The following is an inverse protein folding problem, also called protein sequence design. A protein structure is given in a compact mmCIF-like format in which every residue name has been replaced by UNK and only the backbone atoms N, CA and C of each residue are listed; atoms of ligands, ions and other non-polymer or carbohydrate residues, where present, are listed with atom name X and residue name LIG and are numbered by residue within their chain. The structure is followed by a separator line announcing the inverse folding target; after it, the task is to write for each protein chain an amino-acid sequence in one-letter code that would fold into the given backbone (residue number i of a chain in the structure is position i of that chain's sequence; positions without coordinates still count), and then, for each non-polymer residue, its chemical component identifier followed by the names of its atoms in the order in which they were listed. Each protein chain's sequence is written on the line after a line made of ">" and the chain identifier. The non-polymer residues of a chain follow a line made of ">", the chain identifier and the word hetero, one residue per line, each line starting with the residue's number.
data_IF_527380747558
#
_entry.id   IF_527380747558
#
_cell.length_a   1.000
_cell.length_b   1.000
_cell.length_c   1.000
_cell.angle_alpha   90.00
_cell.angle_beta   90.00
_cell.angle_gamma   90.00
#
_symmetry.space_group_name_H-M   'P 1'
#
loop_
_entity.id
_entity.type
_entity.pdbx_description
1 polymer ?
#
# COMPACT_ATOMS: atom_id res chain seq x y z
N UNK A 1 -9.53 -4.72 5.50
CA UNK A 1 -8.91 -4.20 5.99
C UNK A 1 -7.92 -3.45 5.12
N UNK A 2 -7.80 -1.98 5.15
CA UNK A 2 -7.35 -1.28 3.90
C UNK A 2 -5.57 -0.87 4.41
N UNK A 3 -4.75 -1.69 4.48
CA UNK A 3 -3.34 -1.38 4.30
C UNK A 3 -2.96 -0.34 3.37
N UNK A 4 -2.55 1.09 3.61
CA UNK A 4 -2.49 2.24 2.80
C UNK A 4 -1.18 1.31 2.10
N UNK A 5 -1.78 1.06 0.80
CA UNK A 5 -0.49 1.50 -0.27
C UNK A 5 0.64 2.24 -0.15
N UNK A 6 2.10 1.82 0.45
CA UNK A 6 3.22 2.72 0.34
C UNK A 6 3.59 2.74 -1.17
N UNK A 7 3.15 3.77 -1.97
CA UNK A 7 3.35 4.15 -3.26
C UNK A 7 5.20 4.67 -3.12
N UNK A 8 5.80 3.83 -3.85
CA UNK A 8 7.06 4.05 -4.38
C UNK A 8 7.22 5.03 -5.35
N UNK A 9 6.71 5.52 -5.78
CA UNK A 9 6.70 6.31 -7.37
C UNK A 9 8.76 6.74 -7.06
N UNK A 10 9.26 5.88 -8.45
CA UNK A 10 10.88 6.62 -8.53
C UNK A 10 11.12 6.83 -9.88
N UNK A 11 11.57 7.97 -10.19
CA UNK A 11 12.33 9.09 -10.57
C UNK A 11 12.58 9.13 -12.55
N UNK A 12 12.23 10.44 -12.95
CA UNK A 12 13.19 10.65 -14.38
C UNK A 12 14.40 11.06 -14.24
N UNK A 13 15.27 10.56 -15.22
CA UNK A 13 16.50 11.35 -15.76
C UNK A 13 15.79 12.21 -16.73
N UNK A 14 15.87 13.99 -16.88
CA UNK A 14 15.43 14.87 -17.49
C UNK A 14 16.67 15.30 -17.78
N UNK A 15 17.54 15.27 -18.79
CA UNK A 15 18.83 16.29 -19.47
C UNK A 15 17.87 17.98 -19.63
N UNK A 16 17.27 18.68 -18.85
CA UNK A 16 17.31 19.69 -19.39
C UNK A 16 16.05 20.83 -19.07
N UNK A 17 15.67 22.08 -18.75
CA UNK A 17 15.31 22.70 -17.27
C UNK A 17 13.94 23.00 -18.22
N UNK A 18 12.67 23.37 -17.20
CA UNK A 18 11.71 23.08 -17.27
C UNK A 18 11.40 24.91 -17.72
N UNK A 19 9.71 25.09 -18.81
CA UNK A 19 9.22 25.83 -18.80
C UNK A 19 7.96 25.68 -18.71
N UNK A 20 7.02 26.20 -18.04
CA UNK A 20 5.54 25.82 -17.92
C UNK A 20 4.58 26.56 -18.77
N UNK A 21 3.43 26.15 -19.16
CA UNK A 21 2.41 26.59 -19.17
C UNK A 21 0.95 25.17 -19.46
N UNK A 22 0.23 24.24 -19.07
CA UNK A 22 -0.77 24.41 -19.14
C UNK A 22 -1.59 23.96 -18.38
N UNK A 23 -2.67 24.28 -17.69
CA UNK A 23 -3.94 24.10 -16.90
C UNK A 23 -4.48 22.13 -17.18
N UNK A 24 -4.23 21.75 -16.41
CA UNK A 24 -5.15 20.10 -16.32
C UNK A 24 -6.14 20.01 -15.41
N UNK A 25 -6.91 19.36 -15.60
CA UNK A 25 -8.39 19.20 -14.72
C UNK A 25 -7.66 18.21 -13.31
N UNK A 26 -7.98 18.22 -12.10
CA UNK A 26 -7.74 17.52 -11.23
C UNK A 26 -7.58 16.14 -11.30
N UNK A 27 -6.64 15.42 -11.75
CA UNK A 27 -6.34 13.63 -11.01
C UNK A 27 -6.37 14.05 -9.33
N UNK A 28 -6.93 12.28 -8.82
CA UNK A 28 -6.89 12.19 -8.38
C UNK A 28 -5.27 12.07 -7.38
N UNK A 29 -5.15 12.25 -6.68
CA UNK A 29 -3.69 12.69 -5.58
C UNK A 29 -2.92 10.86 -5.52
N UNK A 30 -2.89 10.76 -6.72
CA UNK A 30 -1.67 9.30 -6.85
C UNK A 30 -1.36 9.15 -8.27
N UNK A 31 -1.41 9.88 -9.00
CA UNK A 31 -1.27 9.43 -10.26
C UNK A 31 -0.25 10.96 -11.14
N UNK A 32 1.07 10.12 -11.16
CA UNK A 32 2.80 10.59 -11.76
C UNK A 32 2.23 10.38 -13.14
N UNK A 33 1.44 11.35 -13.61
CA UNK A 33 1.55 11.27 -15.21
C UNK A 33 2.85 11.61 -15.71
N UNK A 34 3.89 10.73 -16.65
CA UNK A 34 4.66 11.29 -17.36
C UNK A 34 4.34 11.72 -18.48
N UNK A 35 5.29 12.92 -18.70
CA UNK A 35 5.03 13.84 -19.43
C UNK A 35 6.20 13.58 -20.23
N UNK A 36 5.58 13.30 -22.20
CA UNK A 36 5.91 12.74 -22.87
C UNK A 36 7.18 13.27 -23.18
N UNK A 37 8.78 12.86 -23.51
CA UNK A 37 9.55 13.97 -24.03
C UNK A 37 9.70 13.63 -25.51
N UNK A 38 9.88 14.75 -25.79
CA UNK A 38 9.58 15.26 -27.16
C UNK A 38 10.75 14.20 -28.28
N UNK A 39 9.72 13.90 -28.95
CA UNK A 39 9.85 13.21 -30.00
C UNK A 39 10.89 12.48 -30.32
N UNK A 40 10.90 10.64 -29.95
CA UNK A 40 11.51 9.15 -30.65
C UNK A 40 11.79 8.30 -29.18
N UNK A 41 10.91 8.76 -27.71
CA UNK A 41 11.66 7.46 -26.83
C UNK A 41 9.70 7.56 -26.53
N UNK A 42 9.44 5.75 -26.56
CA UNK A 42 8.36 5.89 -26.08
C UNK A 42 8.60 5.37 -24.48
N UNK A 43 7.39 6.01 -23.88
CA UNK A 43 7.28 6.06 -22.34
C UNK A 43 7.13 5.14 -21.82
N UNK A 44 7.79 4.29 -20.80
CA UNK A 44 7.48 3.48 -19.80
C UNK A 44 6.83 4.15 -18.57
N UNK A 45 5.61 3.47 -18.24
CA UNK A 45 5.26 2.99 -16.84
C UNK A 45 5.67 2.05 -15.86
N UNK A 46 6.31 2.29 -14.93
CA UNK A 46 6.26 1.33 -13.68
C UNK A 46 5.93 2.10 -12.80
N UNK A 47 4.96 0.51 -11.76
CA UNK A 47 4.13 0.78 -10.33
C UNK A 47 4.50 -0.67 -9.24
N UNK A 48 5.18 0.34 -8.67
CA UNK A 48 5.39 -1.17 -7.29
C UNK A 48 4.14 -0.70 -6.33
N UNK A 49 3.52 -1.46 -5.84
CA UNK A 49 2.55 -1.33 -4.41
C UNK A 49 2.94 -2.89 -3.58
N UNK A 50 2.54 -2.64 -2.52
CA UNK A 50 2.83 -3.77 -1.13
C UNK A 50 2.05 -4.05 -0.91
N UNK A 51 1.35 -4.94 -0.21
CA UNK A 51 -0.14 -5.49 0.10
C UNK A 51 0.28 -6.17 1.27
N UNK A 52 0.77 -6.08 2.60
CA UNK A 52 1.03 -6.21 4.09
C UNK A 52 -0.32 -7.68 3.68
N UNK A 53 -0.42 -8.90 4.39
CA UNK A 53 -1.11 -9.54 4.87
C UNK A 53 -0.41 -9.73 5.78
N UNK A 54 -1.48 -10.29 6.75
CA UNK A 54 -1.00 -10.67 8.44
C UNK A 54 -0.64 -11.82 8.75
N UNK A 55 -0.24 -12.09 10.03
CA UNK A 55 0.63 -13.20 10.64
C UNK A 55 -0.18 -14.24 10.19
N UNK A 56 0.62 -15.62 9.57
CA UNK A 56 -0.22 -16.65 9.11
C UNK A 56 0.31 -17.96 10.35
N UNK A 57 1.49 -17.80 11.03
CA UNK A 57 2.19 -18.54 11.62
C UNK A 57 1.40 -18.22 12.90
N UNK A 58 0.98 -17.50 13.59
CA UNK A 58 0.29 -17.11 15.21
C UNK A 58 -1.44 -16.79 14.69
N UNK A 59 -2.08 -17.63 14.37
CA UNK A 59 -3.58 -17.40 14.09
C UNK A 59 -4.52 -16.82 15.35
N UNK A 60 -3.53 -17.23 16.63
CA UNK A 60 -4.40 -16.77 17.70
C UNK A 60 -4.09 -15.13 18.00
N UNK A 61 -2.62 -14.65 17.75
CA UNK A 61 -2.32 -13.54 17.86
C UNK A 61 -3.46 -12.70 16.50
N UNK A 62 -3.12 -12.97 15.60
CA UNK A 62 -4.44 -12.47 14.24
C UNK A 62 -5.39 -12.31 14.66
N UNK A 63 -6.48 -12.92 15.19
CA UNK A 63 -7.78 -12.81 15.42
C UNK A 63 -7.92 -12.15 16.47
N UNK A 64 -6.97 -11.84 17.53
CA UNK A 64 -6.96 -10.99 18.23
C UNK A 64 -6.46 -9.18 18.16
N UNK A 65 -5.55 -9.03 17.19
CA UNK A 65 -5.61 -7.85 16.40
C UNK A 65 -6.36 -7.91 15.40
N UNK A 66 -7.33 -8.60 14.77
CA UNK A 66 -8.27 -8.39 14.36
C UNK A 66 -9.79 -7.70 14.90
N UNK A 67 -9.92 -8.87 15.98
CA UNK A 67 -10.73 -7.50 17.33
C UNK A 67 -10.73 -6.48 17.65
N UNK A 68 -9.55 -5.79 17.88
CA UNK A 68 -8.69 -4.53 18.04
C UNK A 68 -8.87 -3.52 16.65
N UNK A 69 -9.06 -3.86 15.49
CA UNK A 69 -8.93 -3.62 14.17
C UNK A 69 -10.74 -3.18 14.30
N UNK A 70 -11.62 -3.82 14.09
CA UNK A 70 -12.98 -4.21 14.92
C UNK A 70 -13.31 -2.54 15.71
N UNK A 71 -12.93 -2.70 16.66
CA UNK A 71 -13.46 -2.29 17.77
C UNK A 71 -13.20 -0.64 17.52
N UNK A 72 -11.60 -0.66 17.27
CA UNK A 72 -11.02 0.69 17.66
C UNK A 72 -11.20 1.34 15.81
N UNK A 73 -10.57 1.03 14.74
CA UNK A 73 -10.45 1.48 13.46
C UNK A 73 -11.62 0.98 12.35
N UNK A 74 -12.49 -0.10 12.97
CA UNK A 74 -13.67 0.03 11.65
C UNK A 74 -14.61 0.83 12.52
N UNK A 75 -15.05 0.50 13.94
CA UNK A 75 -15.71 1.75 14.42
C UNK A 75 -15.60 2.98 13.94
N UNK A 76 -14.43 3.57 14.06
CA UNK A 76 -14.24 4.90 13.89
C UNK A 76 -14.35 5.19 12.52
N UNK A 77 -14.14 4.26 11.51
CA UNK A 77 -14.36 4.89 10.50
C UNK A 77 -15.92 4.61 9.95
N UNK A 78 -17.25 4.12 10.62
CA UNK A 78 -18.32 3.50 10.54
C UNK A 78 -18.22 2.18 9.30
N UNK A 79 -17.15 1.71 9.23
CA UNK A 79 -16.41 0.02 7.82
C UNK A 79 -16.97 -1.16 9.14
N UNK A 80 -17.39 -1.80 7.91
CA UNK A 80 -17.86 -3.63 8.16
C UNK A 80 -16.71 -4.27 8.41
N UNK A 81 -16.62 -4.79 9.33
CA UNK A 81 -15.31 -5.90 9.87
C UNK A 81 -15.14 -6.83 8.75
N UNK A 82 -14.32 -7.21 7.95
CA UNK A 82 -14.14 -8.00 6.83
C UNK A 82 -12.27 -8.01 6.88
N UNK A 83 -12.05 -9.72 7.33
CA UNK A 83 -10.80 -10.06 6.84
C UNK A 83 -10.83 -10.22 5.61
N UNK A 84 -9.74 -9.54 4.85
CA UNK A 84 -9.00 -9.55 3.92
C UNK A 84 -8.58 -10.70 3.54
N UNK A 85 -8.82 -11.33 2.21
CA UNK A 85 -8.31 -11.94 1.75
C UNK A 85 -6.84 -11.68 0.81
N UNK A 86 -6.19 -12.36 1.13
CA UNK A 86 -4.56 -12.20 1.14
C UNK A 86 -4.58 -12.03 -0.63
N UNK A 87 -3.94 -10.70 -0.91
CA UNK A 87 -3.45 -10.36 -2.23
C UNK A 87 -3.20 -11.14 -3.26
N UNK A 88 -3.59 -11.67 -4.14
CA UNK A 88 -3.13 -13.06 -4.98
C UNK A 88 -2.98 -12.39 -6.39
N UNK A 89 -2.22 -12.98 -7.53
CA UNK A 89 -1.72 -12.96 -8.72
C UNK A 89 -3.03 -12.52 -9.88
N UNK A 90 -4.15 -12.88 -9.87
CA UNK A 90 -5.53 -12.61 -9.96
C UNK A 90 -5.72 -11.40 -10.24
N UNK A 91 -5.89 -10.63 -9.11
CA UNK A 91 -5.66 -9.06 -8.66
C UNK A 91 -4.60 -8.16 -9.21
N UNK A 92 -3.67 -8.74 -9.15
CA UNK A 92 -2.47 -8.40 -10.10
C UNK A 92 -2.38 -8.19 -11.66
N UNK A 93 -3.05 -9.19 -12.02
CA UNK A 93 -3.08 -9.14 -13.35
C UNK A 93 -4.20 -8.01 -13.75
N UNK A 94 -5.27 -7.78 -12.79
CA UNK A 94 -6.65 -6.97 -13.18
C UNK A 94 -5.93 -5.83 -13.25
N UNK A 95 -5.12 -5.86 -12.05
CA UNK A 95 -4.62 -3.87 -11.67
C UNK A 95 -3.91 -3.64 -13.14
N UNK A 96 -2.79 -4.83 -13.58
CA UNK A 96 -1.83 -4.28 -14.60
C UNK A 96 -3.16 -3.63 -16.00
N UNK A 97 -3.98 -4.42 -15.98
CA UNK A 97 -4.63 -4.65 -17.39
C UNK A 97 -5.15 -2.99 -17.53
N UNK A 98 -5.05 -1.49 -16.38
CA UNK A 98 -5.97 -0.55 -16.31
C UNK A 98 -5.28 0.02 -17.05
N UNK A 99 -3.67 0.16 -17.24
CA UNK A 99 -3.33 0.97 -18.26
C UNK A 99 -3.84 0.88 -19.46
N UNK A 100 -4.56 -0.46 -19.33
CA UNK A 100 -4.97 -0.32 -21.23
C UNK A 100 -6.37 1.10 -21.44
N UNK A 101 -6.74 0.91 -20.68
CA UNK A 101 -7.64 1.73 -20.48
C UNK A 101 -6.66 3.87 -20.63
N UNK A 102 -5.64 3.52 -20.55
CA UNK A 102 -4.88 5.04 -21.12
C UNK A 102 -4.18 4.76 -22.44
N UNK A 103 -4.01 3.69 -22.37
CA UNK A 103 -3.62 3.44 -24.29
C UNK A 103 -2.10 3.16 -24.21
N UNK A 104 -1.71 2.51 -22.99
CA UNK A 104 -0.37 2.09 -22.76
C UNK A 104 -1.13 0.53 -23.22
N UNK A 105 0.77 0.06 -23.56
CA UNK A 105 0.36 -1.54 -24.18
C UNK A 105 2.12 -1.97 -23.80
N UNK A 106 1.98 -3.44 -24.34
CA UNK A 106 3.25 -4.55 -23.86
C UNK A 106 2.66 -4.49 -22.10
N UNK A 107 1.83 -4.53 -21.54
CA UNK A 107 1.67 -4.82 -20.65
C UNK A 107 1.84 -6.06 -19.74
N UNK A 108 2.68 -5.62 -18.42
CA UNK A 108 3.39 -6.99 -18.04
C UNK A 108 3.34 -6.36 -16.40
N UNK A 109 3.15 -7.52 -15.43
CA UNK A 109 3.25 -7.92 -14.26
C UNK A 109 4.38 -8.43 -13.89
N UNK A 110 4.61 -8.70 -12.21
CA UNK A 110 5.54 -9.34 -11.84
C UNK A 110 5.38 -9.41 -10.27
N UNK A 111 4.94 -10.64 -9.02
CA UNK A 111 5.29 -10.66 -8.13
C UNK A 111 5.77 -10.67 -7.60
N UNK A 112 6.79 -10.32 -6.45
CA UNK A 112 7.72 -10.28 -5.08
C UNK A 112 7.15 -10.47 -3.76
N UNK A 113 7.77 -11.28 -3.06
CA UNK A 113 7.12 -12.02 -1.72
C UNK A 113 8.62 -11.30 -0.66
N UNK A 114 8.09 -10.51 0.56
CA UNK A 114 8.50 -10.18 1.85
C UNK A 114 8.08 -10.68 2.72
N UNK A 115 9.05 -11.27 3.71
CA UNK A 115 8.48 -11.52 5.51
C UNK A 115 9.27 -10.43 6.13
N UNK A 116 8.67 -9.80 6.90
CA UNK A 116 9.39 -8.98 8.14
C UNK A 116 9.00 -9.63 9.09
N UNK A 117 9.52 -9.79 10.72
CA UNK A 117 9.01 -9.68 11.66
C UNK A 117 9.49 -8.26 12.37
N UNK A 118 8.35 -7.89 13.42
CA UNK A 118 8.74 -6.90 14.57
C UNK A 118 8.69 -6.83 15.44
N UNK A 119 9.12 -6.36 16.42
CA UNK A 119 8.90 -6.13 17.88
C UNK A 119 7.57 -4.92 17.75
N UNK A 120 6.85 -5.66 18.87
CA UNK A 120 5.56 -4.74 19.36
C UNK A 120 5.68 -3.60 18.87
N UNK A 121 7.15 -2.82 19.43
CA UNK A 121 7.20 -1.45 19.62
C UNK A 121 7.54 -0.71 17.99
N UNK A 122 8.27 -1.89 17.51
CA UNK A 122 8.63 -1.43 15.28
C UNK A 122 7.20 -1.37 15.16
N UNK A 123 6.24 -2.15 15.12
CA UNK A 123 5.12 -2.77 14.32
C UNK A 123 4.25 -1.48 14.62
N UNK A 124 4.00 -0.75 16.10
CA UNK A 124 3.51 0.28 16.68
C UNK A 124 4.23 1.29 15.86
N UNK A 125 5.44 1.39 15.69
CA UNK A 125 5.87 2.70 14.80
C UNK A 125 5.40 2.50 13.26
N UNK A 126 5.40 1.28 12.62
CA UNK A 126 5.55 1.15 11.34
C UNK A 126 3.93 1.99 11.00
N UNK A 127 3.13 1.60 12.22
CA UNK A 127 1.29 1.91 12.32
C UNK A 127 1.31 3.37 12.00
N UNK A 128 1.93 3.85 12.89
CA UNK A 128 2.16 5.41 13.55
C UNK A 128 2.73 6.30 11.86
N UNK A 129 3.27 5.63 10.24
CA UNK A 129 3.28 5.65 9.08
C UNK A 129 2.25 5.90 8.35
N UNK A 130 1.23 4.98 8.69
CA UNK A 130 -0.25 5.02 7.96
C UNK A 130 -0.90 6.49 8.25
N UNK A 131 -1.09 7.03 7.17
CA UNK A 131 -1.99 8.07 6.72
C UNK A 131 -3.33 8.29 7.49
N UNK A 132 -3.94 7.08 7.37
CA UNK A 132 -5.19 6.44 8.15
C UNK A 132 -5.26 5.94 9.35
N UNK A 133 -4.28 5.69 9.98
CA UNK A 133 -4.15 5.77 11.17
C UNK A 133 -3.61 7.10 11.99
N UNK A 134 -2.78 7.41 11.31
CA UNK A 134 -2.39 8.85 11.31
C UNK A 134 -3.64 10.17 11.82
N UNK A 135 -4.65 9.93 10.79
CA UNK A 135 -6.13 10.56 11.29
C UNK A 135 -6.84 9.93 12.24
N UNK A 136 -6.83 9.11 12.59
CA UNK A 136 -7.67 8.76 13.91
C UNK A 136 -7.82 9.83 14.88
N UNK A 137 -8.53 10.12 15.41
CA UNK A 137 -8.79 10.89 16.81
C UNK A 137 -7.39 10.30 18.25
N UNK A 138 -7.07 11.19 18.56
CA UNK A 138 -5.61 10.97 19.52
C UNK A 138 -5.51 10.65 20.36
N UNK A 139 -6.72 10.17 21.20
CA UNK A 139 -6.94 9.48 22.44
C UNK A 139 -7.22 7.95 22.00
N UNK A 140 -7.80 7.83 20.70
CA UNK A 140 -8.94 6.49 19.76
C UNK A 140 -7.67 5.79 19.95
N UNK A 141 -6.70 6.61 18.92
CA UNK A 141 -5.32 6.30 18.36
C UNK A 141 -4.50 5.25 19.47
N UNK A 142 -4.09 6.28 20.14
CA UNK A 142 -3.17 6.55 21.81
C UNK A 142 -3.73 4.33 22.44
N UNK A 143 -5.08 4.65 22.86
CA UNK A 143 -5.58 3.53 23.20
C UNK A 143 -5.36 1.95 22.54
N UNK A 144 -5.84 2.39 21.21
CA UNK A 144 -5.42 1.43 20.02
C UNK A 144 -4.01 0.62 19.82
N UNK A 145 -2.90 1.77 19.88
CA UNK A 145 -2.36 1.34 19.19
C UNK A 145 -0.98 0.46 21.04
N UNK A 146 -1.64 1.35 22.32
CA UNK A 146 -0.90 0.29 23.44
C UNK A 146 -1.86 -1.00 23.35
N UNK A 147 -3.24 -1.26 23.17
CA UNK A 147 -3.79 -2.50 23.29
C UNK A 147 -3.17 -3.32 22.22
N UNK A 148 -2.57 -3.02 20.97
CA UNK A 148 -2.04 -3.86 19.72
C UNK A 148 -0.40 -4.11 20.42
N UNK A 149 0.44 -3.18 21.13
CA UNK A 149 1.71 -3.49 21.19
C UNK A 149 1.25 -4.07 22.85
N UNK A 150 0.59 -4.42 24.10
CA UNK A 150 0.59 -5.09 24.84
C UNK A 150 -0.19 -6.83 24.55
N UNK A 151 -0.51 -7.02 23.33
CA UNK A 151 -1.53 -7.86 22.55
C UNK A 151 -0.49 -8.88 21.91
N UNK A 152 0.72 -7.84 21.23
CA UNK A 152 1.63 -8.53 20.32
C UNK A 152 2.56 -9.16 21.70
N UNK A 153 2.88 -8.42 22.81
CA UNK A 153 3.82 -9.09 23.77
C UNK A 153 3.51 -10.28 24.48
N UNK A 154 1.95 -9.93 24.84
CA UNK A 154 1.11 -11.75 25.50
C UNK A 154 1.46 -12.71 24.72
N UNK A 155 1.99 -12.31 23.57
CA UNK A 155 1.80 -13.28 22.41
C UNK A 155 3.79 -13.96 21.76
N UNK A 156 4.26 -13.55 22.91
CA UNK A 156 5.59 -13.78 22.38
C UNK A 156 6.35 -12.82 21.84
N UNK A 157 5.94 -11.69 22.07
CA UNK A 157 6.73 -9.85 21.55
C UNK A 157 6.86 -9.74 20.20
N UNK A 158 6.33 -10.66 19.22
CA UNK A 158 6.35 -10.37 17.68
C UNK A 158 5.78 -10.71 16.87
N UNK A 159 5.50 -9.58 15.98
CA UNK A 159 4.43 -10.47 14.71
C UNK A 159 4.85 -10.13 13.70
N UNK A 160 4.68 -10.95 12.80
CA UNK A 160 5.52 -11.04 11.29
C UNK A 160 4.06 -10.48 10.52
N UNK A 161 4.60 -9.99 9.21
CA UNK A 161 3.80 -9.51 7.92
C UNK A 161 3.96 -10.34 6.66
N UNK A 162 3.41 -10.56 6.07
CA UNK A 162 3.55 -11.36 4.44
C UNK A 162 3.47 -10.61 3.72
N UNK A 163 4.40 -9.57 3.07
CA UNK A 163 4.31 -8.40 1.95
C UNK A 163 4.26 -9.49 0.72
N UNK A 164 3.23 -9.13 -0.34
CA UNK A 164 3.26 -9.31 -1.62
C UNK A 164 3.16 -8.28 -2.17
N UNK A 165 3.94 -7.90 -3.18
CA UNK A 165 4.64 -6.68 -3.92
C UNK A 165 4.71 -6.93 -5.40
N UNK A 166 3.29 -6.12 -5.96
CA UNK A 166 3.25 -6.35 -7.55
C UNK A 166 4.34 -5.02 -8.32
N UNK A 167 4.42 -5.34 -9.32
CA UNK A 167 5.34 -4.60 -10.27
C UNK A 167 4.24 -4.61 -11.54
N UNK A 168 4.05 -3.57 -11.66
CA UNK A 168 2.87 -3.52 -12.91
C UNK A 168 4.10 -2.29 -14.21
N UNK A 169 4.04 -3.08 -15.09
CA UNK A 169 4.96 -2.24 -16.34
C UNK A 169 3.94 -2.08 -17.61
N UNK A 170 4.16 -1.26 -18.66
CA UNK A 170 3.52 -0.76 -19.82
C UNK A 170 4.27 0.44 -20.27
N UNK A 171 3.78 0.22 -21.41
CA UNK A 171 4.81 1.07 -22.52
C UNK A 171 3.33 2.19 -23.26
N UNK A 172 4.11 3.10 -23.61
CA UNK A 172 3.10 4.24 -24.24
C UNK A 172 4.08 4.18 -26.15
N UNK A 173 3.07 3.68 -26.65
CA UNK A 173 3.16 3.91 -28.13
C UNK A 173 3.98 4.99 -28.89
#
# INVERSE_FOLDING_TARGET
>A
MLFLNIYITLFYHTTKPYQSHVNLPLLPRSAVTIQPCLAGCSGVFARFANHPYRDKGNPGLSAEIDKLYSRYYCKYYGKDTKAGAEYNEEQAIQRAQIAEKYGFSDIRHAMFYRTRTFSAKEYIQLLGTYSDHIAIEEKIRTEFFAKIEETINQYGGKFTLYDTIDLQLARKP
#
